data_IF_813488442281
#
_entry.id   IF_813488442281
#
_cell.length_a   1.000
_cell.length_b   1.000
_cell.length_c   1.000
_cell.angle_alpha   90.00
_cell.angle_beta   90.00
_cell.angle_gamma   90.00
#
_symmetry.space_group_name_H-M   'P 1'
#
loop_
_entity.id
_entity.type
_entity.pdbx_description
1 polymer ?
#
# COMPACT_ATOMS: atom_id res chain seq x y z
N UNK A 1 -19.73 -3.99 15.41
CA UNK A 1 -21.00 -2.77 14.81
C UNK A 1 -20.31 -2.64 13.03
N UNK A 2 -19.95 -3.47 12.70
CA UNK A 2 -19.89 -3.82 10.81
C UNK A 2 -20.41 -3.59 9.63
N UNK A 3 -21.61 -3.49 9.67
CA UNK A 3 -22.28 -2.92 8.46
C UNK A 3 -22.25 -1.59 8.37
N UNK A 4 -22.27 -0.99 9.33
CA UNK A 4 -21.79 0.57 9.39
C UNK A 4 -20.53 1.39 8.47
N UNK A 5 -19.16 0.26 9.50
CA UNK A 5 -18.53 0.43 8.91
C UNK A 5 -18.24 0.13 7.15
N UNK A 6 -18.92 -0.76 6.95
CA UNK A 6 -19.04 -1.02 5.49
C UNK A 6 -19.34 0.05 4.64
N UNK A 7 -20.52 0.38 5.32
CA UNK A 7 -20.95 1.72 4.37
C UNK A 7 -20.01 2.85 4.69
N UNK A 8 -19.59 3.12 5.11
CA UNK A 8 -18.85 4.51 5.90
C UNK A 8 -17.42 4.39 4.58
N UNK A 9 -16.95 3.09 4.87
CA UNK A 9 -15.56 3.09 3.59
C UNK A 9 -16.01 3.14 2.22
N UNK A 10 -17.39 2.97 1.87
CA UNK A 10 -17.98 3.18 0.27
C UNK A 10 -18.75 4.44 0.30
N UNK A 11 -18.67 5.31 1.25
CA UNK A 11 -18.91 6.45 1.34
C UNK A 11 -17.96 7.44 1.10
N UNK A 12 -16.95 7.33 1.94
CA UNK A 12 -16.01 8.47 2.44
C UNK A 12 -14.76 7.67 1.45
N UNK A 13 -14.85 6.58 0.89
CA UNK A 13 -13.70 6.05 0.19
C UNK A 13 -12.31 6.47 0.33
N UNK A 14 -11.89 6.20 1.23
CA UNK A 14 -10.35 6.54 1.61
C UNK A 14 -9.54 5.61 0.50
N UNK A 15 -10.04 4.54 -0.19
CA UNK A 15 -9.37 3.30 -1.07
C UNK A 15 -10.44 3.08 -1.90
N UNK A 16 -10.33 2.59 -2.95
CA UNK A 16 -11.26 1.54 -3.69
C UNK A 16 -10.86 0.53 -4.29
N UNK A 17 -11.79 -0.33 -4.87
CA UNK A 17 -11.20 -1.73 -5.37
C UNK A 17 -9.72 -1.15 -6.33
N UNK A 18 -8.58 -2.05 -6.37
CA UNK A 18 -7.76 -1.84 -7.03
C UNK A 18 -6.80 -1.24 -6.58
N UNK A 19 -6.93 -0.55 -5.28
CA UNK A 19 -5.99 0.48 -4.54
C UNK A 19 -4.68 -1.39 -3.62
N UNK A 20 -3.28 -0.41 -3.61
CA UNK A 20 -2.65 -1.37 -3.05
C UNK A 20 -3.06 -0.56 -1.66
N UNK A 21 -3.11 -0.90 -0.75
CA UNK A 21 -3.46 -0.47 0.73
C UNK A 21 -2.73 -1.16 1.72
N UNK A 22 -1.95 -0.54 2.59
CA UNK A 22 -1.05 -1.10 3.81
C UNK A 22 -1.90 -1.35 5.21
N UNK A 23 -2.82 -1.91 5.63
CA UNK A 23 -3.41 -2.09 7.00
C UNK A 23 -2.67 -2.74 8.31
N UNK A 24 -2.18 -1.99 9.34
CA UNK A 24 -1.38 -2.71 9.85
C UNK A 24 -0.08 -3.30 9.30
N UNK A 25 -0.02 -4.36 9.32
CA UNK A 25 1.34 -5.47 9.07
C UNK A 25 0.95 -6.03 7.55
N UNK A 26 0.15 -5.68 7.06
CA UNK A 26 -0.71 -6.22 5.86
C UNK A 26 -0.52 -5.43 4.45
N UNK A 27 0.02 -5.85 3.75
CA UNK A 27 0.18 -4.69 2.31
C UNK A 27 -0.57 -6.44 1.73
N UNK A 28 -1.28 -5.54 0.54
CA UNK A 28 -2.09 -6.01 -0.75
C UNK A 28 -2.98 -5.05 -1.43
N UNK A 29 -3.59 -5.73 -2.42
CA UNK A 29 -4.53 -4.82 -3.13
C UNK A 29 -5.72 -5.70 -2.71
N UNK A 30 -6.65 -4.68 -3.28
CA UNK A 30 -8.15 -4.34 -2.43
C UNK A 30 -8.83 -4.98 -3.74
N UNK A 31 -9.65 -6.44 -3.25
CA UNK A 31 -10.06 -6.69 -4.35
C UNK A 31 -11.78 -6.81 -4.37
N UNK A 32 -11.94 -6.43 -3.04
CA UNK A 32 -13.67 -5.99 -3.02
C UNK A 32 -13.89 -5.86 -1.97
N UNK A 33 -14.92 -4.73 -1.32
CA UNK A 33 -15.29 -4.21 -0.20
C UNK A 33 -16.87 -5.00 -0.13
N UNK A 34 -16.64 -5.80 0.57
CA UNK A 34 -18.40 -6.07 0.74
C UNK A 34 -18.69 -5.91 2.29
N UNK A 35 -20.39 -5.80 2.83
CA UNK A 35 -20.53 -5.14 4.17
C UNK A 35 -20.39 -5.52 5.08
N UNK A 36 -19.39 -6.34 5.33
CA UNK A 36 -18.50 -6.87 6.64
C UNK A 36 -17.09 -7.21 6.33
N UNK A 37 -16.56 -7.63 5.65
CA UNK A 37 -15.15 -7.54 5.17
C UNK A 37 -14.59 -7.23 3.84
N UNK A 38 -13.65 -6.37 4.01
CA UNK A 38 -12.64 -6.34 2.63
C UNK A 38 -11.73 -7.17 2.35
N UNK A 39 -11.79 -7.63 1.48
CA UNK A 39 -10.61 -8.99 0.75
C UNK A 39 -9.48 -8.24 -0.17
N UNK A 40 -8.33 -8.61 0.74
CA UNK A 40 -7.10 -8.26 0.04
C UNK A 40 -6.18 -9.22 -0.50
N UNK A 41 -5.74 -9.40 -1.61
CA UNK A 41 -4.71 -10.10 -1.81
C UNK A 41 -3.24 -9.73 -1.71
N UNK A 42 -2.25 -10.04 -0.87
CA UNK A 42 -0.76 -9.66 -0.86
C UNK A 42 -0.10 -9.98 -2.03
N UNK A 43 1.21 -9.40 -1.93
CA UNK A 43 2.17 -9.27 -3.20
C UNK A 43 2.71 -11.02 -3.07
N UNK A 44 2.38 -11.72 -2.28
CA UNK A 44 2.91 -13.05 -2.01
C UNK A 44 1.55 -13.96 -2.77
N UNK A 45 0.75 -13.53 -3.55
CA UNK A 45 -1.07 -13.89 -3.43
C UNK A 45 -1.31 -14.70 -2.69
N UNK A 46 -1.76 -14.18 -1.55
CA UNK A 46 -1.99 -14.68 -0.23
C UNK A 46 -3.64 -13.86 -0.12
N UNK A 47 -4.45 -14.55 0.26
CA UNK A 47 -5.81 -14.16 0.15
C UNK A 47 -6.09 -13.88 2.27
N UNK A 48 -6.51 -12.40 1.70
CA UNK A 48 -6.34 -11.94 3.50
C UNK A 48 -7.91 -11.57 3.42
N UNK A 49 -8.64 -11.87 4.63
CA UNK A 49 -10.17 -11.40 4.77
C UNK A 49 -9.91 -10.22 5.87
N UNK A 50 -10.50 -9.05 6.05
CA UNK A 50 -9.90 -8.00 7.28
C UNK A 50 -11.60 -7.25 6.95
N UNK A 51 -12.01 -7.73 8.66
CA UNK A 51 -13.21 -7.10 8.92
C UNK A 51 -13.33 -5.58 8.72
N UNK A 52 -14.35 -4.54 8.50
CA UNK A 52 -14.22 -3.42 8.12
C UNK A 52 -14.09 -2.63 9.27
N UNK A 53 -14.62 -3.24 10.65
CA UNK A 53 -14.66 -2.44 11.87
C UNK A 53 -13.44 -2.32 12.15
N UNK A 54 -11.99 -3.78 11.71
CA UNK A 54 -10.73 -3.41 11.92
C UNK A 54 -10.00 -2.69 11.20
N UNK A 55 -10.39 -2.17 9.83
CA UNK A 55 -9.83 -1.03 9.08
C UNK A 55 -9.88 0.28 9.72
N UNK A 56 -10.99 0.55 9.86
CA UNK A 56 -11.46 1.78 10.43
C UNK A 56 -10.47 2.13 11.30
N UNK A 57 -10.48 1.16 12.32
CA UNK A 57 -9.81 1.37 13.75
C UNK A 57 -8.25 1.48 13.67
N UNK A 58 -7.86 0.66 12.23
CA UNK A 58 -6.63 0.65 12.00
C UNK A 58 -6.26 1.95 11.15
N UNK A 59 -4.95 1.81 11.73
CA UNK A 59 -3.68 3.27 10.18
C UNK A 59 -4.40 2.53 9.23
N UNK A 60 -4.71 3.13 7.96
CA UNK A 60 -4.72 2.63 6.52
C UNK A 60 -3.73 3.52 6.10
N UNK A 61 -2.95 2.93 4.76
CA UNK A 61 -1.81 3.82 4.27
C UNK A 61 -2.09 3.28 2.69
N UNK A 62 -3.04 4.54 2.23
CA UNK A 62 -2.69 4.03 0.67
C UNK A 62 -1.65 4.20 -0.25
N UNK A 63 -1.39 2.82 -1.00
CA UNK A 63 -0.14 3.36 -1.64
C UNK A 63 -0.47 3.63 -3.35
N UNK A 64 -1.46 3.37 -4.05
CA UNK A 64 -1.61 3.63 -4.87
C UNK A 64 -2.80 5.62 -5.06
N UNK A 65 -2.98 5.61 -4.24
CA UNK A 65 -4.20 6.62 -4.46
C UNK A 65 -3.48 8.01 -4.87
N UNK A 66 -2.23 8.02 -4.81
CA UNK A 66 -1.53 9.01 -5.91
C UNK A 66 -0.46 8.26 -7.16
N UNK A 67 0.03 9.33 -8.29
CA UNK A 67 0.28 8.64 -9.26
C UNK A 67 1.62 8.38 -9.11
N UNK A 68 2.33 9.39 -8.13
CA UNK A 68 4.00 9.29 -8.40
C UNK A 68 4.19 8.56 -6.70
N UNK A 69 5.14 7.89 -6.43
CA UNK A 69 5.47 7.46 -5.04
C UNK A 69 7.29 7.92 -5.03
N UNK A 70 7.68 8.39 -3.97
CA UNK A 70 9.47 8.73 -3.94
C UNK A 70 9.51 7.14 -3.90
N UNK A 71 10.63 6.21 -4.61
CA UNK A 71 11.49 5.26 -3.61
C UNK A 71 13.14 6.09 -3.31
N UNK A 72 13.38 5.54 -2.34
CA UNK A 72 14.84 5.62 -1.22
C UNK A 72 15.61 4.44 -1.72
N UNK A 73 16.52 4.47 -2.59
CA UNK A 73 17.95 4.02 -3.43
C UNK A 73 19.15 4.55 -2.42
N UNK A 74 19.23 2.78 -1.41
CA UNK A 74 20.55 3.56 -0.81
C UNK A 74 21.64 1.99 -2.48
N UNK A 75 22.69 3.05 -2.15
CA UNK A 75 23.78 2.73 -3.17
C UNK A 75 24.82 2.19 -2.35
N UNK A 76 25.85 1.38 -2.47
CA UNK A 76 27.08 1.20 -1.71
C UNK A 76 27.75 1.21 -2.97
N UNK A 77 28.72 1.84 -3.15
CA UNK A 77 30.40 1.65 -4.04
C UNK A 77 31.29 1.38 -3.19
N UNK A 78 32.19 0.82 -4.00
CA UNK A 78 33.39 -0.15 -3.40
C UNK A 78 34.67 1.44 -3.15
N UNK A 79 35.40 1.36 -2.15
CA UNK A 79 36.16 2.64 -1.80
C UNK A 79 37.44 2.87 -3.06
N UNK A 80 37.57 2.10 -3.94
CA UNK A 80 38.34 2.19 -4.96
C UNK A 80 37.42 2.64 -6.25
N UNK A 81 36.43 3.22 -6.60
CA UNK A 81 35.56 3.75 -7.24
C UNK A 81 35.53 5.12 -7.06
N UNK A 82 35.82 5.86 -8.56
CA UNK A 82 35.45 7.28 -8.73
C UNK A 82 33.71 7.67 -8.49
N UNK A 83 33.51 8.62 -7.17
CA UNK A 83 32.29 9.06 -7.25
C UNK A 83 31.66 10.17 -7.64
N UNK A 84 32.72 10.42 -8.89
CA UNK A 84 32.56 11.36 -9.68
C UNK A 84 31.71 10.63 -10.66
N UNK A 85 32.25 9.98 -11.59
CA UNK A 85 31.86 8.76 -12.77
C UNK A 85 30.33 7.92 -12.28
N UNK A 86 30.49 7.61 -10.54
CA UNK A 86 29.53 7.00 -10.44
C UNK A 86 28.19 7.81 -10.18
N UNK A 87 28.20 8.92 -10.17
CA UNK A 87 27.20 10.14 -9.66
C UNK A 87 26.60 10.35 -11.08
N UNK A 88 27.71 10.94 -12.27
CA UNK A 88 27.33 10.93 -13.80
C UNK A 88 26.39 9.73 -14.59
N UNK A 89 26.47 8.57 -13.82
CA UNK A 89 25.67 7.34 -14.13
C UNK A 89 24.47 7.42 -13.79
N UNK A 90 24.26 7.97 -12.29
CA UNK A 90 22.95 7.97 -11.90
C UNK A 90 22.04 9.00 -12.42
N UNK A 91 22.83 10.10 -12.27
CA UNK A 91 21.95 11.38 -13.44
C UNK A 91 21.50 11.40 -14.54
N UNK A 92 22.02 10.42 -15.08
CA UNK A 92 21.67 9.52 -17.14
C UNK A 92 20.85 8.62 -17.22
#
# INVERSE_FOLDING_TARGET
SNLISGLFLVMERPFVVGDVITVDDVTGEVLTIDMLSTKLRTFDNLYVRMPNETIIKSRVTNLTHFPIRRIDLRLGVAYREDLARVRAVLDA
#
